data_IF_539918968209
#
_entry.id   IF_539918968209
#
_cell.length_a   1.000
_cell.length_b   1.000
_cell.length_c   1.000
_cell.angle_alpha   90.00
_cell.angle_beta   90.00
_cell.angle_gamma   90.00
#
_symmetry.space_group_name_H-M   'P 1'
#
loop_
_entity.id
_entity.type
_entity.pdbx_description
1 polymer ?
#
# COMPACT_ATOMS: atom_id res chain seq x y z
N UNK A 1 7.24 11.25 -10.99
CA UNK A 1 7.43 9.69 -10.65
C UNK A 1 8.57 8.75 -10.37
N UNK A 2 8.74 8.53 -8.89
CA UNK A 2 9.96 7.26 -8.87
C UNK A 2 10.09 6.04 -9.57
N UNK A 3 11.09 5.13 -9.98
CA UNK A 3 10.95 4.15 -9.85
C UNK A 3 10.51 3.11 -9.10
N UNK A 4 9.85 2.18 -9.50
CA UNK A 4 9.12 1.49 -8.33
C UNK A 4 10.41 -0.01 -8.06
N UNK A 5 10.23 -0.70 -6.91
CA UNK A 5 11.45 -1.23 -6.35
C UNK A 5 10.67 -3.02 -7.04
N UNK A 6 11.63 -3.34 -7.20
CA UNK A 6 11.74 -4.82 -7.99
C UNK A 6 12.25 -5.79 -7.53
N UNK A 7 11.81 -6.96 -8.04
CA UNK A 7 12.48 -8.52 -7.39
C UNK A 7 14.07 -8.59 -7.32
N UNK A 8 14.75 -8.16 -8.49
CA UNK A 8 15.93 -7.87 -8.65
C UNK A 8 17.21 -7.15 -7.48
N UNK A 9 16.49 -6.89 -6.52
CA UNK A 9 16.92 -6.35 -5.36
C UNK A 9 16.93 -7.01 -4.37
N UNK A 10 18.72 -7.60 -3.63
CA UNK A 10 19.08 -8.68 -2.94
C UNK A 10 18.60 -9.04 -1.30
N UNK A 11 18.08 -7.73 -0.92
CA UNK A 11 17.63 -7.73 0.84
C UNK A 11 16.36 -6.69 0.59
N UNK A 12 14.74 -7.60 0.86
CA UNK A 12 13.31 -7.06 0.51
C UNK A 12 13.09 -6.58 2.31
N UNK A 13 13.51 -7.03 2.88
CA UNK A 13 12.95 -6.82 4.91
C UNK A 13 13.72 -5.59 5.55
N UNK A 14 14.11 -5.13 4.82
CA UNK A 14 14.71 -3.86 5.06
C UNK A 14 15.15 -2.51 4.07
N UNK A 15 13.82 -2.41 3.69
CA UNK A 15 13.98 -1.34 1.85
C UNK A 15 14.36 0.08 2.69
N UNK A 16 14.22 0.72 3.92
CA UNK A 16 14.49 1.59 4.38
C UNK A 16 13.27 2.34 5.73
N UNK A 17 13.62 2.94 6.67
CA UNK A 17 12.65 3.50 7.61
C UNK A 17 11.53 4.85 7.36
N UNK A 18 12.24 5.75 6.30
CA UNK A 18 11.79 7.10 5.89
C UNK A 18 11.12 6.82 4.68
N UNK A 19 10.06 7.79 4.46
CA UNK A 19 9.06 7.28 3.30
C UNK A 19 8.32 8.84 2.93
N UNK A 20 8.22 9.19 1.51
CA UNK A 20 7.78 10.12 1.17
C UNK A 20 6.06 9.65 0.98
N UNK A 21 5.14 10.08 1.33
CA UNK A 21 3.85 9.73 1.17
C UNK A 21 3.18 10.68 -0.52
N UNK A 22 2.83 9.61 -1.58
CA UNK A 22 2.53 9.74 -2.83
C UNK A 22 1.35 9.91 -2.74
N UNK A 23 0.61 8.80 -2.57
CA UNK A 23 -0.94 8.63 -3.21
C UNK A 23 -1.86 7.32 -1.64
N UNK A 24 -2.66 7.98 -1.85
CA UNK A 24 -3.88 6.95 -0.59
C UNK A 24 -5.12 6.28 -1.16
N UNK A 25 -4.85 4.72 -1.40
CA UNK A 25 -5.90 4.21 -2.08
C UNK A 25 -6.95 3.32 -0.94
N UNK A 26 -8.26 3.21 -0.78
CA UNK A 26 -9.09 2.40 -0.23
C UNK A 26 -8.47 1.30 -0.65
N UNK A 27 -8.70 0.35 0.78
CA UNK A 27 -8.79 -1.52 0.44
C UNK A 27 -9.64 -2.03 0.56
N UNK A 28 -10.85 -2.09 -0.10
CA UNK A 28 -12.19 -2.79 0.34
C UNK A 28 -11.94 -4.24 0.80
N UNK A 29 -12.85 -4.60 1.19
CA UNK A 29 -13.78 -5.79 1.78
C UNK A 29 -13.87 -6.49 0.44
N UNK A 30 -14.00 -7.83 0.38
CA UNK A 30 -14.11 -8.64 -0.70
C UNK A 30 -15.17 -9.57 -0.61
N UNK A 31 -16.14 -10.15 -1.31
CA UNK A 31 -17.18 -10.97 -1.41
C UNK A 31 -17.02 -11.89 -2.33
N UNK A 32 -17.26 -13.30 -2.38
CA UNK A 32 -17.56 -13.84 -3.29
C UNK A 32 -19.55 -13.14 -3.66
N UNK A 33 -19.55 -13.81 -5.03
CA UNK A 33 -21.02 -13.53 -5.66
C UNK A 33 -21.53 -14.75 -6.45
N UNK A 34 -22.91 -14.87 -6.39
CA UNK A 34 -23.62 -15.86 -6.97
C UNK A 34 -24.23 -15.03 -8.32
N UNK A 35 -24.42 -15.82 -9.52
CA UNK A 35 -24.99 -15.37 -10.61
C UNK A 35 -26.38 -15.83 -10.53
N UNK A 36 -27.37 -15.25 -11.33
CA UNK A 36 -29.04 -15.33 -11.38
C UNK A 36 -29.46 -16.51 -11.24
N UNK A 37 -28.63 -18.13 -11.21
CA UNK A 37 -28.77 -19.09 -11.41
C UNK A 37 -28.75 -19.66 -10.08
N UNK A 38 -28.11 -18.98 -9.18
CA UNK A 38 -27.43 -19.16 -7.96
C UNK A 38 -26.06 -19.97 -7.85
N UNK A 39 -25.30 -19.91 -9.06
CA UNK A 39 -23.65 -20.26 -9.41
C UNK A 39 -22.63 -19.62 -8.93
N UNK A 40 -21.70 -20.01 -8.24
CA UNK A 40 -20.60 -19.36 -7.58
C UNK A 40 -20.24 -18.21 -9.05
N UNK A 41 -19.80 -17.19 -9.21
CA UNK A 41 -19.12 -16.12 -10.64
C UNK A 41 -17.91 -16.73 -10.65
N UNK A 42 -17.39 -17.47 -11.37
CA UNK A 42 -16.05 -17.55 -11.30
C UNK A 42 -14.93 -16.69 -12.06
N UNK A 43 -13.81 -16.36 -12.37
CA UNK A 43 -12.47 -15.85 -13.02
C UNK A 43 -12.25 -16.77 -14.18
N UNK A 44 -11.95 -16.43 -15.44
CA UNK A 44 -11.33 -17.31 -16.57
C UNK A 44 -10.57 -18.52 -15.97
N UNK A 45 -10.28 -18.64 -15.32
CA UNK A 45 -8.58 -19.95 -14.64
C UNK A 45 -9.65 -20.70 -13.93
N UNK A 46 -11.20 -20.20 -13.72
CA UNK A 46 -12.23 -21.21 -12.70
C UNK A 46 -11.80 -21.11 -11.30
N UNK A 47 -10.92 -19.98 -10.84
CA UNK A 47 -11.25 -19.81 -9.87
C UNK A 47 -12.40 -19.11 -8.99
N UNK A 48 -12.86 -18.78 -7.73
CA UNK A 48 -13.54 -18.13 -7.58
C UNK A 48 -13.54 -16.40 -7.58
N UNK A 49 -14.30 -16.09 -8.21
CA UNK A 49 -14.08 -13.95 -8.42
C UNK A 49 -14.70 -13.54 -7.30
N UNK A 50 -13.62 -12.98 -6.81
CA UNK A 50 -13.84 -11.68 -5.56
C UNK A 50 -14.55 -10.38 -6.21
N UNK A 51 -14.95 -10.07 -5.26
CA UNK A 51 -15.62 -8.49 -5.65
C UNK A 51 -15.61 -7.49 -4.13
N UNK A 52 -14.95 -6.74 -4.86
CA UNK A 52 -15.11 -5.07 -4.03
C UNK A 52 -16.66 -4.96 -3.30
N UNK A 53 -16.55 -4.64 -1.78
CA UNK A 53 -17.87 -4.42 -1.17
C UNK A 53 -17.76 -2.58 -1.59
N UNK A 54 -18.25 -1.57 -0.34
CA UNK A 54 -18.75 -0.59 -0.06
C UNK A 54 -17.70 -0.49 1.08
N UNK A 55 -17.52 -1.52 1.41
CA UNK A 55 -16.69 -1.14 2.97
C UNK A 55 -15.11 -1.32 3.07
N UNK A 56 -14.86 -0.25 3.54
CA UNK A 56 -13.17 0.05 3.43
C UNK A 56 -12.68 -0.67 4.72
N UNK A 57 -11.91 -1.49 4.91
CA UNK A 57 -10.78 -2.28 5.92
C UNK A 57 -9.69 -2.25 5.81
N UNK A 58 -9.21 -1.18 5.13
CA UNK A 58 -7.58 -1.04 5.06
C UNK A 58 -7.14 0.40 4.09
N UNK A 59 -6.22 0.73 4.02
CA UNK A 59 -5.66 1.53 2.76
C UNK A 59 -4.21 0.91 2.58
N UNK A 60 -3.60 1.48 0.93
CA UNK A 60 -3.18 1.33 0.45
C UNK A 60 -2.04 3.09 0.30
N UNK A 61 -0.80 2.76 0.71
CA UNK A 61 -0.04 4.05 0.81
C UNK A 61 0.76 3.84 -0.52
N UNK A 62 0.91 4.68 -1.63
CA UNK A 62 2.16 4.65 -2.27
C UNK A 62 3.10 5.70 -1.71
N UNK A 63 4.47 5.26 -1.79
CA UNK A 63 5.31 5.81 -0.88
C UNK A 63 6.54 5.78 -1.95
N UNK A 64 7.47 6.71 -1.67
CA UNK A 64 9.06 7.19 -1.99
C UNK A 64 9.43 6.85 -0.93
N UNK A 65 10.74 6.08 -1.12
CA UNK A 65 12.21 5.82 -0.19
C UNK A 65 12.79 6.48 0.12
N UNK A 66 13.01 7.46 1.23
CA UNK A 66 13.89 8.36 1.47
C UNK A 66 15.05 8.45 1.54
N UNK A 67 15.56 6.73 2.45
CA UNK A 67 16.41 6.13 2.85
C UNK A 67 17.37 4.99 2.62
N UNK A 68 18.47 4.93 2.62
CA UNK A 68 18.54 3.12 2.78
C UNK A 68 18.88 2.94 1.44
N UNK A 69 19.83 1.74 1.28
CA UNK A 69 20.12 1.06 -0.36
C UNK A 69 18.91 1.52 -1.35
N UNK A 70 17.79 1.70 -1.36
CA UNK A 70 16.67 1.94 -2.16
C UNK A 70 15.97 3.24 -2.21
N UNK A 71 16.56 3.91 -2.01
CA UNK A 71 16.35 5.76 -1.44
C UNK A 71 16.03 6.06 -3.30
N UNK A 72 14.95 6.67 -3.22
CA UNK A 72 13.99 7.20 -4.96
C UNK A 72 13.35 6.05 -5.43
N UNK A 73 13.17 5.24 -5.06
CA UNK A 73 12.49 3.69 -5.68
C UNK A 73 10.91 4.13 -4.93
N UNK A 74 10.22 3.55 -5.97
CA UNK A 74 8.67 3.89 -5.26
C UNK A 74 7.99 2.31 -4.30
N UNK A 75 7.06 1.83 -3.70
CA UNK A 75 6.43 0.85 -3.78
C UNK A 75 5.28 1.45 -2.80
N UNK A 76 4.40 0.18 -2.35
CA UNK A 76 2.96 0.76 -1.76
C UNK A 76 3.05 -0.16 -1.05
N UNK A 77 2.26 -0.16 0.51
CA UNK A 77 2.40 -0.21 2.03
C UNK A 77 1.09 -0.72 2.16
N UNK A 78 0.59 -2.13 2.59
CA UNK A 78 -0.92 -1.67 3.11
C UNK A 78 -1.00 -1.61 4.69
N UNK A 79 -1.78 -0.79 5.26
CA UNK A 79 -2.23 -1.24 6.21
C UNK A 79 -3.82 -0.84 6.85
N UNK A 80 -3.77 -2.55 7.39
CA UNK A 80 -5.30 -2.77 7.69
C UNK A 80 -5.99 -2.42 8.67
N UNK A 81 -5.99 -0.92 8.69
CA UNK A 81 -7.10 0.06 9.31
C UNK A 81 -8.23 1.07 8.68
N UNK A 82 -9.34 0.88 8.85
CA UNK A 82 -10.81 1.53 8.08
C UNK A 82 -10.30 3.04 8.24
N UNK A 83 -9.14 3.34 9.29
CA UNK A 83 -9.33 5.16 9.05
C UNK A 83 -7.81 5.23 8.56
N UNK A 84 -8.09 6.08 7.39
CA UNK A 84 -6.64 6.63 6.35
C UNK A 84 -5.82 7.57 7.95
N UNK A 85 -4.68 7.66 7.26
CA UNK A 85 -3.39 8.52 8.01
C UNK A 85 -3.96 10.24 7.63
N UNK A 86 -4.04 10.52 6.05
CA UNK A 86 -4.71 11.41 5.59
C UNK A 86 -5.26 10.88 4.25
N UNK A 87 -5.92 12.08 3.50
CA UNK A 87 -6.49 12.17 2.71
C UNK A 87 -5.46 12.88 1.22
N UNK A 88 -5.78 12.48 0.06
CA UNK A 88 -4.52 12.73 -1.11
C UNK A 88 -5.29 14.42 -1.53
N UNK A 89 -6.56 15.01 -0.77
CA UNK A 89 -6.20 16.44 -0.70
C UNK A 89 -4.94 17.29 -0.07
N UNK A 90 -4.97 16.75 1.44
CA UNK A 90 -3.95 17.00 2.12
C UNK A 90 -2.28 16.89 1.61
N UNK A 91 -2.65 15.67 0.70
CA UNK A 91 -1.16 15.55 0.24
C UNK A 91 -0.61 15.72 -0.91
N UNK A 92 -2.02 16.38 -1.71
CA UNK A 92 -1.60 17.74 -3.01
C UNK A 92 -1.39 19.10 -1.98
N UNK A 93 -1.76 19.33 -0.91
CA UNK A 93 -1.82 20.54 -0.39
C UNK A 93 -0.40 20.61 0.11
N UNK A 94 0.46 19.70 0.43
CA UNK A 94 1.79 19.52 1.30
C UNK A 94 2.83 19.50 0.27
N UNK A 95 4.06 20.52 0.62
CA UNK A 95 5.14 20.45 -0.43
C UNK A 95 6.11 18.50 -0.17
N UNK A 96 6.19 18.05 1.42
CA UNK A 96 6.12 16.99 1.83
C UNK A 96 5.51 16.34 2.77
N UNK A 97 5.36 15.04 2.68
CA UNK A 97 4.40 14.65 3.69
C UNK A 97 5.34 12.62 3.82
N UNK A 98 6.11 13.47 4.88
CA UNK A 98 7.10 12.19 5.48
C UNK A 98 6.56 11.25 6.27
N UNK A 99 6.50 9.86 6.03
CA UNK A 99 5.66 8.67 7.10
C UNK A 99 6.46 7.34 7.69
N UNK A 100 6.19 7.22 8.27
CA UNK A 100 6.90 5.85 9.05
C UNK A 100 6.17 4.90 9.30
N UNK A 101 6.12 3.42 8.87
CA UNK A 101 5.48 1.98 8.81
C UNK A 101 6.23 1.61 10.30
N UNK A 102 5.49 0.71 11.40
CA UNK A 102 5.70 0.05 12.19
C UNK A 102 5.41 -2.11 11.20
N UNK A 103 6.46 -2.82 12.04
CA UNK A 103 6.51 -4.22 11.41
C UNK A 103 6.27 -4.45 9.84
N UNK A 104 6.89 -3.35 9.13
CA UNK A 104 6.95 -3.68 7.87
C UNK A 104 7.17 -4.67 7.14
N UNK A 105 6.81 -5.91 6.50
CA UNK A 105 7.07 -6.82 6.08
C UNK A 105 6.97 -7.11 4.40
N UNK A 106 7.27 -8.03 3.65
CA UNK A 106 7.32 -7.80 2.63
C UNK A 106 5.75 -8.87 2.22
N UNK A 107 5.19 -9.14 1.51
CA UNK A 107 4.23 -9.59 1.31
C UNK A 107 3.47 -10.04 -0.25
N UNK A 108 3.90 -9.33 -0.95
CA UNK A 108 4.08 -9.91 -2.59
C UNK A 108 5.69 -9.56 -3.39
N UNK A 109 6.14 -10.69 -3.22
CA UNK A 109 7.53 -10.97 -4.36
C UNK A 109 7.74 -11.31 -5.48
N UNK A 110 7.18 -10.16 -6.32
CA UNK A 110 7.10 -10.28 -7.58
C UNK A 110 7.38 -9.34 -8.17
N UNK A 111 7.63 -9.22 -9.66
CA UNK A 111 8.15 -7.98 -10.31
C UNK A 111 7.79 -6.46 -9.78
N UNK A 112 6.70 -6.48 -9.06
CA UNK A 112 6.98 -5.16 -8.24
C UNK A 112 6.73 -5.60 -6.84
N UNK A 113 7.76 -5.23 -5.87
CA UNK A 113 7.66 -5.79 -4.59
C UNK A 113 6.30 -4.92 -3.56
N UNK A 114 5.13 -6.09 -2.72
CA UNK A 114 4.32 -5.02 -2.11
C UNK A 114 4.58 -5.30 -0.53
N UNK A 115 4.42 -4.47 0.08
CA UNK A 115 4.59 -4.41 1.63
C UNK A 115 3.08 -4.61 2.46
N UNK A 116 2.91 -4.77 4.20
CA UNK A 116 2.34 -4.69 4.81
C UNK A 116 3.06 -4.06 5.80
N UNK A 117 2.21 -3.41 6.95
CA UNK A 117 2.71 -2.75 8.33
C UNK A 117 0.94 -3.00 8.89
N UNK A 118 1.66 -2.50 10.08
CA UNK A 118 0.74 -2.41 11.17
C UNK A 118 -0.09 -1.14 11.47
N UNK A 119 0.95 -0.44 11.42
CA UNK A 119 0.72 0.93 11.42
C UNK A 119 1.23 1.93 10.43
N UNK A 120 0.67 3.43 10.52
CA UNK A 120 1.28 4.39 9.68
C UNK A 120 1.45 5.75 10.79
N UNK A 121 2.24 6.27 10.35
CA UNK A 121 2.46 7.49 11.35
C UNK A 121 3.18 8.33 10.52
N UNK A 122 2.82 9.79 10.86
CA UNK A 122 3.52 11.19 10.17
C UNK A 122 4.72 11.15 11.01
N UNK A 123 5.72 11.57 10.28
CA UNK A 123 7.11 11.95 10.91
C UNK A 123 6.50 13.68 11.35
N UNK A 124 6.74 13.83 12.57
CA UNK A 124 6.84 15.20 13.16
C UNK A 124 8.11 15.93 12.24
N UNK A 125 7.75 17.10 11.33
CA UNK A 125 8.56 17.62 10.82
C UNK A 125 9.05 19.02 11.85
N UNK A 126 9.85 18.98 12.75
CA UNK A 126 10.43 19.82 13.75
C UNK A 126 10.50 21.08 12.81
N UNK A 127 9.78 22.11 12.80
CA UNK A 127 9.97 23.25 12.46
C UNK A 127 11.75 23.62 13.02
N UNK A 128 12.82 23.67 12.15
CA UNK A 128 14.08 24.13 13.10
C UNK A 128 13.75 25.85 13.06
#
# INVERSE_FOLDING_TARGET
MAKMLSQNDWNFNNIGTKFELDEVIPKFETEVRADANGEIIKNRDGSERRFNTDKIIGWKYNVTIKDGQFKKKSTQVSVDNPDALVDNDYIQAMDEVPVTFDNLQATMISTTMYYKADAIHLVDVKQK
#
